data_IF_888374866720
#
_entry.id   IF_888374866720
#
_cell.length_a   1.000
_cell.length_b   1.000
_cell.length_c   1.000
_cell.angle_alpha   90.00
_cell.angle_beta   90.00
_cell.angle_gamma   90.00
#
_symmetry.space_group_name_H-M   'P 1'
#
loop_
_entity.id
_entity.type
_entity.pdbx_description
1 polymer ?
#
# COMPACT_ATOMS: atom_id res chain seq x y z
N UNK A 1 -2.69 -44.63 0.62
CA UNK A 1 -0.84 -44.08 0.03
C UNK A 1 -1.36 -44.33 -1.21
N UNK A 2 -1.90 -46.11 -1.68
CA UNK A 2 -2.00 -46.15 -3.57
C UNK A 2 -2.96 -45.10 -4.04
N UNK A 3 -3.88 -44.65 -3.56
CA UNK A 3 -4.84 -43.54 -3.99
C UNK A 3 -4.18 -42.23 -4.74
N UNK A 4 -3.09 -42.05 -3.65
CA UNK A 4 -2.35 -41.06 -4.15
C UNK A 4 -1.28 -40.80 -4.55
N UNK A 5 -0.61 -42.22 -5.08
CA UNK A 5 0.36 -42.04 -5.66
C UNK A 5 0.75 -41.58 -6.90
N UNK A 6 -1.01 -41.26 -8.23
CA UNK A 6 -0.59 -41.13 -9.02
C UNK A 6 -0.24 -39.38 -9.08
N UNK A 7 -0.85 -38.81 -8.13
CA UNK A 7 -0.77 -37.50 -7.65
C UNK A 7 1.04 -37.22 -7.05
N UNK A 8 1.45 -38.34 -6.60
CA UNK A 8 2.61 -38.11 -6.15
C UNK A 8 3.92 -38.45 -7.45
N UNK A 9 3.55 -39.11 -8.00
CA UNK A 9 4.46 -39.30 -9.24
C UNK A 9 4.69 -37.88 -9.94
N UNK A 10 3.20 -37.15 -10.26
CA UNK A 10 3.39 -36.25 -11.13
C UNK A 10 3.77 -34.75 -10.71
N UNK A 11 3.99 -34.36 -9.55
CA UNK A 11 4.77 -33.63 -8.14
C UNK A 11 5.83 -33.85 -8.19
N UNK A 12 6.40 -35.30 -8.88
CA UNK A 12 7.82 -35.50 -8.37
C UNK A 12 8.74 -35.43 -9.62
N UNK A 13 7.68 -35.89 -11.28
CA UNK A 13 8.01 -35.07 -12.15
C UNK A 13 8.56 -34.00 -12.77
N UNK A 14 7.59 -33.18 -11.56
CA UNK A 14 7.84 -31.64 -11.50
C UNK A 14 8.74 -31.07 -10.62
N UNK A 15 9.21 -31.78 -9.97
CA UNK A 15 10.37 -31.57 -9.29
C UNK A 15 9.65 -30.73 -7.77
N UNK A 16 8.60 -31.24 -7.00
CA UNK A 16 7.87 -30.55 -6.28
C UNK A 16 8.03 -31.14 -5.17
N UNK A 17 8.65 -31.22 -3.93
CA UNK A 17 8.86 -32.20 -2.78
C UNK A 17 7.60 -32.32 -2.40
N UNK A 18 7.37 -33.54 -2.83
CA UNK A 18 6.05 -34.06 -1.46
C UNK A 18 6.16 -35.27 -0.75
N UNK A 19 5.82 -35.79 0.31
CA UNK A 19 5.87 -36.59 1.28
C UNK A 19 4.23 -37.27 1.74
N UNK A 20 4.90 -38.65 1.60
CA UNK A 20 3.29 -39.70 2.23
C UNK A 20 3.27 -39.35 3.74
N UNK A 21 2.23 -39.14 4.40
CA UNK A 21 1.77 -38.93 6.14
C UNK A 21 0.64 -39.13 5.96
N UNK A 22 0.04 -38.41 7.02
CA UNK A 22 -1.16 -38.73 7.55
C UNK A 22 -2.12 -37.18 8.02
N UNK A 23 -3.48 -37.13 7.51
CA UNK A 23 -4.20 -36.01 8.11
C UNK A 23 -4.81 -36.28 8.93
N UNK A 24 -5.48 -35.37 10.11
CA UNK A 24 -6.83 -35.36 11.06
C UNK A 24 -7.71 -34.56 10.59
N UNK A 25 -8.89 -34.51 9.71
CA UNK A 25 -9.81 -33.94 9.79
C UNK A 25 -10.13 -32.87 11.29
N UNK A 26 -10.40 -31.89 10.94
CA UNK A 26 -10.96 -30.99 11.97
C UNK A 26 -12.42 -31.23 12.39
N UNK A 27 -13.31 -31.66 11.47
CA UNK A 27 -14.73 -31.70 12.09
C UNK A 27 -14.77 -33.21 12.78
N UNK A 28 -15.26 -33.51 13.20
CA UNK A 28 -16.30 -34.59 14.09
C UNK A 28 -16.46 -35.50 12.81
N UNK A 29 -16.94 -36.61 13.28
CA UNK A 29 -17.24 -37.72 12.67
C UNK A 29 -18.94 -37.26 12.49
N UNK A 30 -19.91 -38.90 12.03
CA UNK A 30 -21.51 -38.45 12.12
C UNK A 30 -21.82 -38.64 13.60
N UNK A 31 -20.61 -39.49 14.33
CA UNK A 31 -20.90 -40.04 15.74
C UNK A 31 -20.84 -38.49 16.52
N UNK A 32 -19.78 -37.61 16.23
CA UNK A 32 -19.41 -36.31 17.28
C UNK A 32 -17.91 -36.95 17.72
N UNK A 33 -17.38 -37.79 17.15
CA UNK A 33 -16.30 -38.47 17.75
C UNK A 33 -15.01 -37.68 16.94
N UNK A 34 -13.95 -37.48 17.34
CA UNK A 34 -12.72 -36.91 16.21
C UNK A 34 -12.29 -38.02 15.83
N UNK A 35 -12.69 -37.47 14.09
CA UNK A 35 -12.16 -38.47 13.53
C UNK A 35 -10.66 -39.05 13.33
N UNK A 36 -10.65 -40.26 12.56
CA UNK A 36 -9.75 -41.22 12.85
C UNK A 36 -8.02 -40.68 11.31
N UNK A 37 -6.89 -40.50 11.47
CA UNK A 37 -6.43 -39.98 10.64
C UNK A 37 -6.39 -40.69 9.18
N UNK A 38 -6.50 -40.10 8.19
CA UNK A 38 -6.45 -40.63 6.90
C UNK A 38 -5.17 -40.39 6.23
N UNK A 39 -4.51 -41.21 4.98
CA UNK A 39 -3.44 -41.12 4.57
C UNK A 39 -3.44 -39.66 3.60
N UNK A 40 -2.63 -39.09 3.38
CA UNK A 40 -1.97 -37.51 2.91
C UNK A 40 -1.12 -37.63 1.93
N UNK A 41 -0.91 -36.84 1.14
CA UNK A 41 0.34 -36.00 0.72
C UNK A 41 0.14 -34.88 1.21
N UNK A 42 1.94 -34.77 1.46
CA UNK A 42 1.87 -33.01 2.26
C UNK A 42 2.98 -32.80 1.49
N UNK A 43 2.72 -31.23 1.02
CA UNK A 43 3.83 -30.53 0.49
C UNK A 43 4.28 -28.67 1.40
N UNK A 44 5.71 -28.80 1.98
CA UNK A 44 6.14 -27.42 2.37
C UNK A 44 6.62 -27.07 2.19
N UNK A 45 6.21 -25.73 2.00
CA UNK A 45 7.45 -24.79 1.92
C UNK A 45 9.26 -24.60 2.22
N UNK A 46 10.47 -24.60 2.20
CA UNK A 46 11.32 -24.63 2.84
C UNK A 46 11.45 -23.63 3.86
N UNK A 47 10.85 -22.94 4.06
CA UNK A 47 10.79 -21.50 5.48
C UNK A 47 9.16 -22.18 6.04
N UNK A 48 8.77 -22.82 5.61
CA UNK A 48 7.79 -23.12 6.43
C UNK A 48 6.01 -21.88 6.50
N UNK A 49 5.88 -21.39 5.43
CA UNK A 49 5.55 -20.28 5.41
C UNK A 49 4.57 -20.61 4.28
N UNK A 50 4.14 -21.72 4.12
CA UNK A 50 2.65 -22.38 3.84
C UNK A 50 2.94 -23.87 3.66
N UNK A 51 1.78 -24.49 4.13
CA UNK A 51 1.50 -26.32 3.80
C UNK A 51 0.52 -26.88 2.48
N UNK A 52 0.38 -27.55 2.16
CA UNK A 52 -0.38 -28.05 1.48
C UNK A 52 -0.63 -29.66 1.83
N UNK A 53 -2.05 -30.26 1.76
CA UNK A 53 -2.20 -31.55 2.39
C UNK A 53 -3.62 -31.55 0.86
N UNK A 54 -2.71 -32.82 0.22
CA UNK A 54 -3.54 -33.69 -0.80
C UNK A 54 -4.21 -34.75 0.08
N UNK A 55 -5.81 -35.46 0.26
CA UNK A 55 -6.28 -36.47 0.66
C UNK A 55 -7.48 -36.37 -0.29
N UNK A 56 -7.59 -37.97 -0.60
CA UNK A 56 -8.92 -39.05 -1.23
C UNK A 56 -9.84 -38.59 -0.26
N UNK A 57 -11.44 -38.64 -0.69
CA UNK A 57 -11.80 -38.51 -0.17
C UNK A 57 -13.67 -39.00 -1.22
N UNK A 58 -14.60 -38.89 -0.14
CA UNK A 58 -15.78 -39.46 -1.28
C UNK A 58 -16.19 -37.92 -1.43
N UNK A 59 -17.03 -37.60 -2.71
CA UNK A 59 -17.71 -36.22 -2.81
C UNK A 59 -18.60 -36.17 -3.98
N UNK A 60 -20.00 -35.23 -3.80
CA UNK A 60 -21.12 -35.18 -4.98
C UNK A 60 -21.07 -34.12 -5.63
N UNK A 61 -21.12 -34.06 -6.96
CA UNK A 61 -21.73 -33.29 -8.22
C UNK A 61 -22.35 -31.65 -7.54
N UNK A 62 -22.32 -30.77 -7.11
CA UNK A 62 -22.93 -29.71 -6.84
C UNK A 62 -24.07 -29.73 -8.24
N UNK A 63 -25.08 -29.24 -7.27
CA UNK A 63 -26.51 -29.15 -8.16
C UNK A 63 -26.10 -27.36 -9.00
N UNK A 64 -26.54 -27.21 -10.36
CA UNK A 64 -26.38 -25.96 -11.15
C UNK A 64 -24.83 -26.04 -11.88
N UNK A 65 -23.81 -26.57 -11.23
CA UNK A 65 -22.28 -25.47 -11.79
C UNK A 65 -21.52 -27.02 -11.79
N UNK A 66 -20.02 -26.74 -12.52
CA UNK A 66 -18.93 -27.55 -12.23
C UNK A 66 -18.22 -27.33 -11.38
N UNK A 67 -18.13 -28.78 -10.47
CA UNK A 67 -17.17 -29.13 -9.25
C UNK A 67 -17.72 -30.05 -8.07
N UNK A 68 -17.06 -30.03 -7.41
CA UNK A 68 -17.53 -31.15 -6.26
C UNK A 68 -17.67 -30.57 -4.69
N UNK A 69 -18.46 -31.20 -3.85
CA UNK A 69 -18.82 -30.54 -2.66
C UNK A 69 -18.24 -32.06 -1.61
N UNK A 70 -18.06 -32.13 -0.41
CA UNK A 70 -17.48 -33.40 0.59
C UNK A 70 -18.75 -32.78 1.38
N UNK A 71 -19.16 -34.00 2.13
CA UNK A 71 -19.53 -33.95 3.54
C UNK A 71 -18.35 -33.97 4.45
N UNK A 72 -18.47 -32.77 5.37
CA UNK A 72 -17.07 -32.79 6.26
C UNK A 72 -16.70 -33.54 7.56
N UNK A 73 -17.82 -34.97 7.56
CA UNK A 73 -17.89 -35.50 8.47
C UNK A 73 -18.12 -37.07 7.61
N UNK A 74 -18.27 -37.49 6.53
CA UNK A 74 -18.64 -38.93 6.17
C UNK A 74 -17.70 -38.84 4.85
N UNK A 75 -17.53 -37.40 4.29
CA UNK A 75 -16.01 -37.40 3.30
C UNK A 75 -14.95 -38.19 3.29
N UNK A 76 -14.63 -38.28 4.61
CA UNK A 76 -12.95 -38.96 4.33
C UNK A 76 -13.17 -41.01 4.52
N UNK A 77 -14.45 -41.28 5.05
CA UNK A 77 -14.74 -42.63 4.72
C UNK A 77 -14.81 -42.84 3.34
N UNK A 78 -14.17 -43.65 2.70
CA UNK A 78 -13.57 -44.01 1.31
C UNK A 78 -15.13 -45.25 0.70
N UNK A 79 -15.46 -45.78 1.86
CA UNK A 79 -16.60 -46.47 1.90
C UNK A 79 -17.81 -45.95 1.66
N UNK A 80 -18.29 -44.54 1.78
CA UNK A 80 -19.44 -43.46 1.88
C UNK A 80 -19.78 -43.61 0.53
N UNK A 81 -21.05 -43.53 0.17
CA UNK A 81 -21.44 -42.74 -1.22
C UNK A 81 -20.82 -41.57 -1.43
N UNK A 82 -20.95 -41.51 -3.19
CA UNK A 82 -20.33 -40.52 -3.47
C UNK A 82 -18.60 -40.87 -4.79
N UNK A 83 -18.29 -39.76 -5.50
CA UNK A 83 -17.19 -40.04 -6.94
C UNK A 83 -16.40 -40.07 -5.85
N UNK A 84 -15.19 -40.79 -6.05
CA UNK A 84 -13.47 -40.39 -5.71
C UNK A 84 -13.23 -39.37 -6.36
N UNK A 85 -12.33 -38.45 -5.00
CA UNK A 85 -12.45 -37.30 -5.22
C UNK A 85 -11.08 -36.89 -4.65
N UNK A 86 -9.97 -36.14 -5.27
CA UNK A 86 -8.58 -35.61 -4.76
C UNK A 86 -9.17 -34.04 -3.82
N UNK A 87 -8.79 -34.27 -2.56
CA UNK A 87 -9.53 -32.40 -2.34
C UNK A 87 -7.58 -31.89 -1.94
N UNK A 88 -7.73 -30.99 -2.44
CA UNK A 88 -6.07 -29.81 -2.45
C UNK A 88 -6.58 -29.00 -1.25
N UNK A 89 -5.78 -29.13 0.49
CA UNK A 89 -6.33 -28.12 1.08
C UNK A 89 -4.93 -27.65 1.63
N UNK A 90 -4.75 -26.14 0.96
CA UNK A 90 -3.15 -25.23 1.15
C UNK A 90 -3.61 -24.10 2.27
N UNK A 91 -2.65 -24.06 3.17
CA UNK A 91 -2.60 -22.93 3.96
C UNK A 91 -0.81 -22.07 3.86
N UNK A 92 -1.41 -21.14 4.21
CA UNK A 92 -0.48 -20.04 3.99
C UNK A 92 -0.20 -19.22 5.09
N UNK A 93 0.85 -18.99 5.99
CA UNK A 93 0.91 -17.88 6.83
C UNK A 93 0.41 -16.70 6.72
N UNK A 94 -1.12 -16.41 7.68
CA UNK A 94 -1.18 -14.84 7.13
C UNK A 94 -0.68 -14.30 8.68
N UNK A 95 -0.36 -12.69 8.75
CA UNK A 95 -0.41 -12.23 10.34
C UNK A 95 -1.70 -11.83 10.58
N UNK A 96 -2.55 -12.02 10.16
CA UNK A 96 -4.05 -11.40 10.54
C UNK A 96 -4.34 -10.29 10.53
N UNK A 97 -3.84 -9.73 9.71
CA UNK A 97 -4.36 -8.39 9.31
C UNK A 97 -5.25 -8.66 8.25
N UNK A 98 -5.38 -9.36 7.65
CA UNK A 98 -6.40 -10.13 6.26
C UNK A 98 -7.86 -10.11 7.17
N UNK A 99 -7.62 -10.82 8.46
CA UNK A 99 -8.80 -11.10 9.59
C UNK A 99 -8.56 -12.70 9.34
N UNK A 100 -8.07 -13.82 8.80
CA UNK A 100 -8.05 -14.70 9.10
C UNK A 100 -7.67 -15.73 9.72
N UNK A 101 -6.97 -15.08 10.71
CA UNK A 101 -6.46 -15.98 11.92
C UNK A 101 -4.81 -16.37 11.55
N UNK A 102 -4.11 -16.92 12.17
CA UNK A 102 -2.73 -17.62 11.87
C UNK A 102 -3.14 -18.67 10.65
N UNK A 103 -2.58 -18.84 9.50
CA UNK A 103 -2.29 -19.93 8.84
C UNK A 103 -3.19 -20.42 8.40
N UNK A 104 -4.26 -19.34 7.75
CA UNK A 104 -5.38 -19.90 7.06
C UNK A 104 -5.23 -20.59 5.91
N UNK A 105 -6.64 -21.74 5.54
CA UNK A 105 -6.78 -22.25 4.19
C UNK A 105 -7.25 -21.44 3.50
N UNK A 106 -6.24 -20.82 2.38
CA UNK A 106 -6.06 -20.52 1.30
C UNK A 106 -6.80 -20.81 -0.09
N UNK A 107 -6.15 -22.15 0.11
CA UNK A 107 -7.32 -22.83 -1.50
C UNK A 107 -7.85 -24.30 -0.70
N UNK A 108 -9.09 -24.52 -0.72
CA UNK A 108 -9.44 -25.20 -0.61
C UNK A 108 -10.46 -26.08 -1.63
N UNK A 109 -9.79 -27.19 -2.62
CA UNK A 109 -10.50 -27.69 -4.17
C UNK A 109 -11.00 -28.93 -4.37
N UNK A 110 -11.68 -29.57 -4.54
CA UNK A 110 -12.01 -31.04 -4.88
C UNK A 110 -11.85 -31.27 -6.27
N UNK A 111 -10.86 -32.16 -6.91
CA UNK A 111 -10.53 -32.82 -8.42
C UNK A 111 -11.06 -33.95 -8.29
N UNK A 112 -12.16 -34.34 -9.99
CA UNK A 112 -12.16 -35.30 -10.07
C UNK A 112 -11.00 -36.52 -10.59
N UNK A 113 -9.64 -35.92 -11.01
CA UNK A 113 -8.98 -35.93 -11.54
C UNK A 113 -7.44 -36.22 -11.19
N UNK A 114 -6.21 -36.66 -10.07
CA UNK A 114 -5.36 -36.49 -10.18
C UNK A 114 -4.16 -35.33 -10.12
N UNK A 115 -4.06 -35.36 -11.77
CA UNK A 115 -3.93 -34.53 -12.78
C UNK A 115 -3.98 -33.04 -12.30
N UNK A 116 -5.11 -32.89 -12.28
CA UNK A 116 -5.94 -31.61 -12.04
C UNK A 116 -5.17 -31.30 -10.58
N UNK A 117 -5.33 -32.46 -9.13
CA UNK A 117 -4.90 -31.79 -8.01
C UNK A 117 -3.61 -31.70 -8.04
N UNK A 118 -2.58 -32.45 -8.97
CA UNK A 118 -0.93 -32.00 -8.76
C UNK A 118 -1.02 -30.66 -9.59
N UNK A 119 -1.40 -30.47 -10.49
CA UNK A 119 -1.58 -29.39 -11.42
C UNK A 119 -1.57 -28.10 -10.05
N UNK A 120 -2.80 -28.24 -9.37
CA UNK A 120 -2.81 -26.80 -8.12
C UNK A 120 -1.60 -26.81 -7.68
N UNK A 121 -0.76 -27.88 -6.79
CA UNK A 121 0.15 -28.18 -5.99
C UNK A 121 1.20 -27.50 -6.70
N UNK A 122 1.59 -27.84 -7.98
CA UNK A 122 2.85 -27.43 -8.96
C UNK A 122 2.47 -25.95 -9.39
N UNK A 123 1.51 -25.00 -9.70
CA UNK A 123 1.27 -23.91 -9.63
C UNK A 123 1.51 -23.37 -8.42
N UNK A 124 0.63 -23.89 -7.05
CA UNK A 124 1.60 -22.97 -6.17
C UNK A 124 2.81 -23.31 -5.44
N UNK A 125 3.62 -24.64 -5.73
CA UNK A 125 4.61 -24.59 -5.39
C UNK A 125 5.90 -23.61 -6.68
N UNK A 126 5.43 -22.96 -7.32
CA UNK A 126 6.10 -22.31 -8.03
C UNK A 126 5.88 -21.08 -8.55
N UNK A 127 4.29 -20.58 -7.60
CA UNK A 127 3.98 -19.01 -7.33
C UNK A 127 4.72 -18.17 -7.44
N UNK A 128 5.96 -17.96 -5.99
CA UNK A 128 6.80 -16.93 -5.93
C UNK A 128 7.77 -16.56 -7.44
N UNK A 129 8.27 -17.59 -7.86
CA UNK A 129 8.90 -17.26 -9.06
C UNK A 129 7.80 -16.84 -10.52
N UNK A 130 6.83 -17.61 -10.46
CA UNK A 130 5.65 -17.33 -11.68
C UNK A 130 5.21 -15.44 -11.43
N UNK A 131 5.31 -14.97 -10.25
CA UNK A 131 4.49 -13.23 -10.33
C UNK A 131 5.80 -12.58 -9.64
N UNK A 132 7.15 -13.13 -9.36
CA UNK A 132 8.13 -12.05 -9.44
C UNK A 132 8.77 -11.53 -10.86
N UNK A 133 8.67 -9.90 -10.74
CA UNK A 133 8.61 -9.08 -11.39
C UNK A 133 10.10 -8.10 -11.16
N UNK A 134 10.24 -7.78 -12.61
CA UNK A 134 11.50 -6.57 -12.21
C UNK A 134 11.34 -5.54 -11.67
N UNK A 135 11.66 -5.02 -10.53
CA UNK A 135 11.47 -3.49 -10.24
C UNK A 135 11.26 -2.54 -11.52
N UNK A 136 10.74 -1.81 -11.42
CA UNK A 136 10.88 -0.37 -12.79
C UNK A 136 12.19 0.35 -12.32
N UNK A 137 13.26 0.10 -13.19
CA UNK A 137 14.19 1.33 -13.05
C UNK A 137 14.26 2.22 -14.38
N UNK A 138 14.14 3.67 -13.21
CA UNK A 138 13.96 4.92 -13.67
C UNK A 138 15.34 5.39 -15.02
N UNK A 139 14.80 5.87 -16.36
CA UNK A 139 15.90 6.50 -16.44
C UNK A 139 16.19 7.53 -16.07
N UNK A 140 18.01 7.77 -15.14
CA UNK A 140 17.86 8.66 -15.12
C UNK A 140 17.56 10.06 -15.56
N UNK A 141 18.35 10.43 -16.97
CA UNK A 141 18.21 11.72 -17.82
C UNK A 141 16.68 11.50 -18.08
N UNK A 142 16.00 10.62 -18.33
CA UNK A 142 14.00 10.59 -18.29
C UNK A 142 13.68 11.71 -16.62
N UNK A 143 14.17 11.30 -15.36
CA UNK A 143 13.65 11.73 -14.15
C UNK A 143 14.24 13.26 -14.61
N UNK A 144 15.66 13.59 -14.45
CA UNK A 144 16.22 14.74 -14.61
C UNK A 144 15.46 15.66 -15.20
N UNK A 145 15.38 15.54 -16.85
CA UNK A 145 13.99 16.23 -17.55
C UNK A 145 12.98 16.73 -17.57
N UNK A 146 12.17 15.12 -16.77
CA UNK A 146 10.97 15.84 -15.47
C UNK A 146 10.57 16.76 -14.82
N UNK A 147 11.62 16.41 -13.87
CA UNK A 147 11.91 17.75 -12.40
C UNK A 147 12.19 19.15 -13.26
N UNK A 148 12.84 18.85 -14.31
CA UNK A 148 13.70 20.13 -14.96
C UNK A 148 12.45 21.00 -15.40
N UNK A 149 11.57 20.33 -16.29
CA UNK A 149 9.94 20.59 -16.71
C UNK A 149 9.22 20.89 -15.53
N UNK A 150 9.03 20.15 -14.96
CA UNK A 150 7.86 20.45 -13.12
C UNK A 150 8.69 21.70 -12.96
N UNK A 151 10.03 21.63 -12.49
CA UNK A 151 10.27 23.39 -12.12
C UNK A 151 9.91 24.69 -12.99
N UNK A 152 10.94 24.39 -13.79
CA UNK A 152 10.47 25.75 -14.69
C UNK A 152 8.91 25.96 -14.78
N UNK A 153 7.86 24.99 -14.95
CA UNK A 153 6.29 24.94 -14.96
C UNK A 153 5.95 25.49 -13.49
N UNK A 154 6.56 25.59 -12.42
CA UNK A 154 6.16 26.09 -11.08
C UNK A 154 7.15 27.34 -10.65
N UNK A 155 7.80 27.57 -11.35
CA UNK A 155 8.54 29.01 -11.60
C UNK A 155 7.92 30.41 -12.67
N UNK A 156 7.54 29.49 -13.82
CA UNK A 156 6.47 30.38 -14.52
C UNK A 156 5.25 30.54 -14.12
N UNK A 157 4.67 29.70 -13.68
CA UNK A 157 2.81 29.74 -12.97
C UNK A 157 3.44 31.03 -11.86
N UNK A 158 4.55 30.68 -10.95
CA UNK A 158 4.61 31.72 -9.88
C UNK A 158 4.81 33.35 -10.58
N UNK A 159 5.96 33.43 -11.26
CA UNK A 159 6.08 34.80 -11.94
C UNK A 159 4.83 35.39 -12.39
N UNK A 160 3.57 34.74 -12.84
CA UNK A 160 2.94 35.06 -13.63
C UNK A 160 1.49 34.27 -13.13
N UNK A 161 1.44 34.60 -11.23
CA UNK A 161 0.65 34.04 -10.68
C UNK A 161 -1.05 34.30 -11.02
N UNK A 162 -1.65 33.16 -11.19
CA UNK A 162 -3.13 33.18 -11.71
C UNK A 162 -4.34 32.68 -10.46
N UNK A 163 -4.35 33.54 -9.65
CA UNK A 163 -5.22 33.24 -8.69
C UNK A 163 -6.47 34.07 -8.24
N UNK A 164 -7.65 33.22 -8.31
CA UNK A 164 -8.86 33.75 -8.42
C UNK A 164 -9.57 33.41 -7.05
N UNK A 165 -10.09 34.16 -5.96
CA UNK A 165 -10.57 34.62 -4.79
C UNK A 165 -11.96 34.70 -4.98
N UNK A 166 -12.74 33.26 -5.14
CA UNK A 166 -14.51 33.59 -5.23
C UNK A 166 -15.01 34.22 -3.81
N UNK A 167 -15.83 34.67 -3.48
CA UNK A 167 -16.96 34.83 -2.10
C UNK A 167 -16.70 34.10 -1.29
N UNK A 168 -15.89 33.92 -0.48
CA UNK A 168 -15.93 33.27 1.15
C UNK A 168 -16.32 33.69 1.89
N UNK A 169 -16.46 32.47 2.50
CA UNK A 169 -17.65 32.94 4.35
C UNK A 169 -16.82 34.08 5.12
N UNK A 170 -17.27 34.43 6.01
CA UNK A 170 -16.25 35.47 6.42
C UNK A 170 -15.10 34.89 7.47
N UNK A 171 -15.71 33.35 7.74
CA UNK A 171 -14.82 32.47 8.95
C UNK A 171 -13.26 32.46 7.66
N UNK A 172 -13.33 32.84 6.72
CA UNK A 172 -12.15 32.20 6.19
C UNK A 172 -11.71 33.81 5.79
N UNK A 173 -12.03 34.94 5.81
CA UNK A 173 -11.84 35.74 5.24
C UNK A 173 -10.21 36.36 5.39
N UNK A 174 -10.16 36.37 6.55
CA UNK A 174 -8.72 36.51 6.98
C UNK A 174 -7.21 35.20 7.04
N UNK A 175 -8.01 33.99 6.65
CA UNK A 175 -6.57 33.06 5.72
C UNK A 175 -7.16 33.18 4.25
N UNK A 176 -7.96 33.94 3.81
CA UNK A 176 -8.03 34.10 1.99
C UNK A 176 -6.87 35.76 2.17
N UNK A 177 -7.55 36.57 2.88
CA UNK A 177 -5.75 37.60 2.48
C UNK A 177 -5.25 37.17 2.95
N UNK A 178 -4.42 36.24 3.60
CA UNK A 178 -3.05 35.89 3.74
C UNK A 178 -2.56 34.88 2.44
N UNK A 179 -3.52 34.63 1.58
CA UNK A 179 -2.73 34.20 0.56
C UNK A 179 -1.25 34.88 -0.15
N UNK A 180 -0.19 34.37 -0.31
CA UNK A 180 0.62 34.53 -1.48
C UNK A 180 0.19 33.78 -2.84
N UNK A 181 -0.16 34.59 -3.64
CA UNK A 181 -0.53 34.02 -5.21
C UNK A 181 0.65 32.76 -5.45
N UNK A 182 2.30 33.63 -5.47
CA UNK A 182 2.79 33.04 -6.11
C UNK A 182 3.42 31.80 -5.21
N UNK A 183 3.53 31.38 -3.88
CA UNK A 183 3.91 30.54 -3.35
C UNK A 183 2.94 29.66 -3.61
N UNK A 184 1.10 29.36 -3.17
CA UNK A 184 0.24 28.96 -3.65
C UNK A 184 0.47 27.79 -5.24
N UNK A 185 0.29 29.13 -6.02
CA UNK A 185 0.81 29.02 -7.60
C UNK A 185 2.02 27.72 -7.77
N UNK A 186 3.35 28.33 -7.32
CA UNK A 186 4.56 27.27 -7.59
C UNK A 186 4.36 26.25 -6.52
N UNK A 187 3.55 25.54 -5.60
CA UNK A 187 3.53 24.81 -4.61
C UNK A 187 2.61 23.73 -4.96
N UNK A 188 1.62 24.22 -5.72
CA UNK A 188 -0.12 23.64 -6.24
C UNK A 188 0.51 21.83 -6.72
N UNK A 189 -0.20 20.99 -6.19
CA UNK A 189 0.11 19.60 -6.94
C UNK A 189 0.07 19.68 -8.53
N UNK A 190 1.00 19.15 -9.16
CA UNK A 190 1.26 18.45 -10.54
C UNK A 190 1.23 17.47 -11.31
N UNK A 191 0.61 17.21 -12.59
CA UNK A 191 0.45 16.24 -12.96
C UNK A 191 2.11 15.59 -13.40
N UNK A 192 2.11 14.17 -14.23
CA UNK A 192 3.34 14.07 -14.72
C UNK A 192 4.01 14.61 -15.65
N UNK A 193 3.00 15.73 -16.42
CA UNK A 193 3.58 16.75 -17.50
C UNK A 193 3.85 18.64 -16.66
N UNK A 194 3.66 18.51 -15.71
CA UNK A 194 3.89 19.84 -14.38
C UNK A 194 3.50 20.96 -14.78
N UNK A 195 1.61 20.49 -15.17
CA UNK A 195 0.80 21.19 -15.40
C UNK A 195 0.01 20.84 -13.64
N UNK A 196 -0.89 21.77 -13.77
CA UNK A 196 -1.73 21.99 -12.08
C UNK A 196 -2.72 20.61 -12.40
N UNK A 197 -2.20 19.58 -10.75
CA UNK A 197 -3.36 18.34 -10.97
C UNK A 197 -4.99 18.54 -10.90
N UNK A 198 -5.77 18.76 -11.48
CA UNK A 198 -6.91 19.46 -11.57
C UNK A 198 -7.94 17.80 -10.95
N UNK A 199 -8.06 16.83 -10.38
CA UNK A 199 -8.10 16.41 -9.45
C UNK A 199 -7.77 16.68 -8.03
N UNK A 200 -7.19 17.37 -7.88
CA UNK A 200 -6.42 18.25 -6.62
C UNK A 200 -7.32 18.88 -5.89
N UNK A 201 -8.12 18.53 -5.05
CA UNK A 201 -8.84 19.42 -3.82
C UNK A 201 -7.85 20.12 -2.94
N UNK A 202 -6.62 21.26 -2.95
CA UNK A 202 -5.83 21.76 -1.95
C UNK A 202 -6.41 22.58 -0.48
N UNK A 203 -6.44 21.66 0.88
CA UNK A 203 -7.07 21.96 1.99
C UNK A 203 -6.13 23.28 2.68
N UNK A 204 -6.56 24.12 2.43
CA UNK A 204 -5.62 25.36 2.76
C UNK A 204 -6.02 26.00 4.59
N UNK A 205 -7.49 25.70 4.65
CA UNK A 205 -7.89 26.15 6.16
C UNK A 205 -9.15 25.75 6.29
N UNK A 206 -9.23 25.85 8.15
CA UNK A 206 -10.75 24.74 8.25
C UNK A 206 -11.27 25.80 8.82
N UNK A 207 -12.34 25.28 8.77
CA UNK A 207 -13.76 26.55 9.99
C UNK A 207 -13.13 26.27 10.94
N UNK A 208 -13.11 27.35 11.44
CA UNK A 208 -12.03 27.73 13.32
C UNK A 208 -13.76 26.91 14.33
N UNK A 209 -13.45 26.22 15.22
CA UNK A 209 -14.61 25.43 16.28
C UNK A 209 -14.77 23.85 15.93
N UNK A 210 -14.77 23.52 14.01
CA UNK A 210 -15.13 22.21 13.95
C UNK A 210 -13.79 21.34 13.92
N UNK A 211 -14.39 19.97 14.52
CA UNK A 211 -13.44 19.14 14.71
C UNK A 211 -13.03 18.44 13.47
N UNK A 212 -11.52 17.64 13.31
CA UNK A 212 -11.41 17.84 11.81
C UNK A 212 -11.70 16.01 11.43
N UNK A 213 -13.06 15.45 11.93
CA UNK A 213 -12.93 14.08 11.57
C UNK A 213 -14.40 13.80 10.66
N UNK A 214 -15.22 14.94 10.85
CA UNK A 214 -16.43 15.47 10.63
C UNK A 214 -16.38 15.81 8.63
N UNK A 215 -17.41 15.73 7.47
CA UNK A 215 -17.38 16.46 6.69
C UNK A 215 -17.01 18.11 6.91
N UNK A 216 -16.80 18.86 6.94
CA UNK A 216 -16.47 20.27 8.03
C UNK A 216 -16.24 20.89 6.14
N UNK A 217 -16.36 22.46 6.63
CA UNK A 217 -16.03 23.24 5.67
C UNK A 217 -14.88 24.01 5.73
N UNK A 218 -14.29 23.95 4.73
CA UNK A 218 -12.47 24.11 4.14
C UNK A 218 -12.37 25.47 3.60
N UNK A 219 -11.71 26.33 3.28
CA UNK A 219 -10.98 27.12 2.68
C UNK A 219 -10.19 25.90 1.85
N UNK A 220 -10.63 26.19 0.27
CA UNK A 220 -9.75 25.30 -0.55
C UNK A 220 -9.45 25.96 -1.58
N UNK A 221 -8.23 25.46 -2.32
CA UNK A 221 -8.03 25.45 -3.39
C UNK A 221 -7.72 24.74 -4.87
N UNK A 222 -8.16 24.60 -5.82
CA UNK A 222 -8.28 24.04 -7.46
C UNK A 222 -7.67 24.65 -8.52
N UNK A 223 -7.35 23.69 -9.63
CA UNK A 223 -6.84 24.41 -10.44
C UNK A 223 -8.45 24.28 -11.44
N UNK A 224 -8.74 25.72 -12.63
CA UNK A 224 -9.33 26.25 -13.17
C UNK A 224 -8.98 26.58 -14.01
N UNK A 225 -8.50 25.47 -15.51
CA UNK A 225 -7.88 25.91 -16.64
C UNK A 225 -6.61 25.96 -16.12
N UNK A 226 -5.74 27.43 -16.56
CA UNK A 226 -4.19 27.81 -16.32
C UNK A 226 -4.12 28.48 -14.74
N UNK A 227 -5.45 27.91 -14.51
CA UNK A 227 -5.82 29.12 -12.94
C UNK A 227 -5.76 28.57 -11.74
N UNK A 228 -5.85 29.11 -10.73
CA UNK A 228 -6.56 28.48 -9.76
C UNK A 228 -7.11 29.57 -8.93
N UNK A 229 -8.23 28.39 -8.84
CA UNK A 229 -9.45 29.18 -8.25
C UNK A 229 -9.39 28.67 -6.22
N UNK A 230 -9.89 29.86 -5.39
CA UNK A 230 -9.60 29.78 -4.05
C UNK A 230 -11.12 29.68 -3.70
N UNK A 231 -11.81 29.24 -2.75
CA UNK A 231 -13.31 29.10 -2.15
C UNK A 231 -13.35 27.86 -1.59
N UNK A 232 -15.08 28.15 -0.88
CA UNK A 232 -15.52 27.38 0.35
C UNK A 232 -15.64 25.76 -0.47
N UNK A 233 -15.13 24.55 0.70
CA UNK A 233 -15.88 23.54 -0.37
C UNK A 233 -16.22 22.25 0.79
N UNK A 234 -17.00 21.85 1.37
CA UNK A 234 -16.82 20.69 2.14
C UNK A 234 -16.70 19.44 1.93
N UNK A 235 -15.41 19.17 2.98
CA UNK A 235 -14.53 18.19 3.17
C UNK A 235 -14.43 17.15 4.05
N UNK A 236 -14.26 16.00 3.47
CA UNK A 236 -13.52 15.25 5.00
C UNK A 236 -12.32 14.94 4.96
N UNK A 237 -11.60 15.83 6.07
CA UNK A 237 -10.45 16.13 6.40
C UNK A 237 -9.44 15.18 6.25
N UNK A 238 -10.09 13.93 7.02
CA UNK A 238 -9.00 12.82 7.42
C UNK A 238 -8.67 12.29 5.99
N UNK A 239 -9.54 12.32 5.07
CA UNK A 239 -9.40 11.58 3.30
C UNK A 239 -8.69 12.65 2.34
N UNK A 240 -7.94 13.64 2.77
CA UNK A 240 -7.58 14.66 2.06
C UNK A 240 -6.31 14.57 2.04
N UNK A 241 -5.38 14.59 0.87
CA UNK A 241 -4.02 14.07 1.10
C UNK A 241 -3.52 15.47 1.14
N UNK A 242 -3.99 16.35 0.32
CA UNK A 242 -3.41 17.50 -0.04
C UNK A 242 -3.62 18.54 1.10
N UNK A 243 -3.72 18.62 2.41
CA UNK A 243 -4.03 19.53 2.90
C UNK A 243 -2.68 20.33 3.71
N UNK A 244 -2.84 21.26 3.75
CA UNK A 244 -1.54 22.57 3.87
C UNK A 244 -2.16 23.50 4.88
N UNK A 245 -2.94 22.70 5.59
CA UNK A 245 -3.32 23.84 6.77
C UNK A 245 -2.37 23.44 7.73
N UNK A 246 -1.72 22.39 7.44
CA UNK A 246 -0.06 22.03 8.82
C UNK A 246 1.29 21.72 7.68
N UNK A 247 1.14 22.99 6.89
CA UNK A 247 2.61 23.34 6.04
C UNK A 247 1.95 24.96 5.57
N UNK A 248 1.56 25.71 6.85
CA UNK A 248 1.09 26.83 5.78
C UNK A 248 2.08 27.77 5.05
N UNK A 249 3.44 27.43 5.18
CA UNK A 249 4.73 28.31 4.16
C UNK A 249 4.52 27.64 2.70
N UNK A 250 3.27 26.78 2.59
CA UNK A 250 3.09 26.07 0.93
C UNK A 250 2.48 27.41 0.49
N UNK A 251 1.63 28.69 1.37
CA UNK A 251 1.01 29.17 0.39
C UNK A 251 0.23 30.43 1.05
N UNK A 252 0.92 30.73 2.52
CA UNK A 252 0.64 32.18 3.54
C UNK A 252 1.54 32.87 2.95
N UNK A 253 1.24 34.53 3.00
CA UNK A 253 2.40 35.51 3.02
C UNK A 253 2.94 35.93 4.57
N UNK A 254 2.39 35.55 5.59
CA UNK A 254 2.95 35.68 7.11
C UNK A 254 3.84 34.15 7.29
N UNK A 255 3.96 33.41 6.57
CA UNK A 255 4.73 32.33 6.67
C UNK A 255 6.31 32.05 5.46
N UNK A 256 5.78 33.37 4.54
CA UNK A 256 7.41 33.09 3.50
C UNK A 256 8.63 33.05 4.17
N UNK A 257 8.80 33.49 5.22
CA UNK A 257 10.00 33.85 6.26
C UNK A 257 10.42 31.87 6.67
N UNK A 258 9.69 30.64 6.82
CA UNK A 258 9.68 29.49 7.33
C UNK A 258 11.30 29.11 6.71
N UNK A 259 12.08 28.94 8.13
CA UNK A 259 13.16 28.57 7.36
C UNK A 259 13.43 26.97 6.97
N UNK A 260 14.80 26.21 6.68
CA UNK A 260 14.80 25.50 5.95
C UNK A 260 14.44 24.31 6.95
N UNK A 261 14.71 24.39 8.00
CA UNK A 261 14.38 23.36 9.44
C UNK A 261 12.84 22.80 9.79
N UNK A 262 12.29 24.30 9.62
CA UNK A 262 10.68 23.69 9.66
C UNK A 262 9.70 23.19 8.26
N UNK A 263 10.99 24.00 6.91
CA UNK A 263 9.90 23.83 5.75
C UNK A 263 10.34 22.50 4.89
N UNK A 264 11.70 22.32 5.22
CA UNK A 264 12.43 21.30 4.38
C UNK A 264 12.51 20.11 5.66
N UNK A 265 12.97 20.37 7.20
CA UNK A 265 13.01 19.34 8.13
C UNK A 265 14.07 18.50 8.18
N UNK A 266 15.41 19.43 7.23
CA UNK A 266 16.89 19.71 7.06
C UNK A 266 17.39 21.10 8.02
N UNK A 267 18.70 20.59 8.22
CA UNK A 267 19.33 22.12 8.27
C UNK A 267 19.74 22.66 6.93
N UNK A 268 20.58 21.61 6.23
CA UNK A 268 21.44 22.15 5.56
C UNK A 268 20.52 20.84 4.41
N UNK A 269 20.19 21.46 3.05
CA UNK A 269 20.45 20.61 1.72
C UNK A 269 20.90 19.65 1.47
N UNK A 270 22.34 19.80 1.78
CA UNK A 270 23.38 18.34 1.92
C UNK A 270 23.72 17.45 2.84
N UNK A 271 22.31 17.86 3.79
CA UNK A 271 22.27 16.72 4.89
C UNK A 271 21.54 15.34 4.32
N UNK A 272 20.98 15.60 3.33
CA UNK A 272 19.61 14.78 2.67
C UNK A 272 20.69 14.05 1.10
N UNK A 273 21.38 14.32 0.61
CA UNK A 273 21.88 13.54 -0.11
C UNK A 273 22.49 12.99 -0.67
N UNK A 274 23.26 12.06 0.57
CA UNK A 274 23.21 10.42 0.24
C UNK A 274 21.39 9.76 0.45
N UNK A 275 20.60 9.94 1.48
CA UNK A 275 19.09 9.69 1.08
C UNK A 275 18.55 10.09 -0.84
N UNK A 276 19.03 10.86 -1.24
CA UNK A 276 18.55 11.46 -2.05
C UNK A 276 19.26 10.80 -3.62
N UNK A 277 20.29 10.22 -3.49
CA UNK A 277 21.00 9.87 -4.33
C UNK A 277 20.66 8.25 -4.13
N UNK A 278 20.59 7.66 -2.94
CA UNK A 278 19.98 6.42 -2.96
C UNK A 278 18.46 6.05 -3.90
N UNK A 279 17.51 7.25 -3.65
CA UNK A 279 16.30 7.39 -4.05
C UNK A 279 16.38 7.63 -5.80
N UNK A 280 17.53 8.42 -6.16
CA UNK A 280 17.65 8.59 -7.44
C UNK A 280 18.27 6.70 -8.23
N UNK A 281 18.81 6.40 -7.69
CA UNK A 281 19.04 4.74 -8.30
C UNK A 281 17.85 4.01 -7.74
N UNK A 282 17.09 4.52 -7.43
CA UNK A 282 15.55 3.60 -7.16
C UNK A 282 16.40 2.25 -5.92
N UNK A 283 17.56 2.37 -4.75
CA UNK A 283 17.73 2.43 -4.02
C UNK A 283 16.93 2.17 -2.34
N UNK A 284 15.92 2.09 -2.92
CA UNK A 284 14.79 2.43 -1.51
C UNK A 284 15.30 1.56 -0.37
N UNK A 285 16.00 0.51 -0.29
CA UNK A 285 15.78 -0.04 1.21
C UNK A 285 17.15 1.17 1.42
N UNK A 286 18.65 1.33 0.83
CA UNK A 286 19.83 2.11 1.30
C UNK A 286 19.06 3.88 1.55
N UNK A 287 18.09 4.58 1.02
CA UNK A 287 17.05 5.48 0.97
C UNK A 287 17.02 5.54 2.69
N UNK A 288 15.97 3.98 2.60
CA UNK A 288 15.44 4.09 3.81
C UNK A 288 16.41 3.96 5.67
N UNK A 289 17.52 2.89 5.42
CA UNK A 289 18.82 2.71 6.37
C UNK A 289 18.79 4.44 6.35
N UNK A 290 19.51 5.06 5.31
CA UNK A 290 20.34 6.42 5.65
C UNK A 290 19.24 7.47 5.87
N UNK A 291 18.27 7.51 6.08
CA UNK A 291 16.96 8.18 6.59
C UNK A 291 16.49 7.48 8.16
N UNK A 292 17.18 6.52 8.60
CA UNK A 292 16.80 6.09 9.86
C UNK A 292 15.25 5.71 9.94
N UNK A 293 14.85 5.25 8.63
CA UNK A 293 13.65 4.71 8.52
C UNK A 293 13.50 2.97 8.26
N UNK A 294 12.71 2.16 9.60
CA UNK A 294 12.41 0.59 9.33
C UNK A 294 11.76 0.53 8.16
N UNK A 295 11.64 -0.76 7.68
CA UNK A 295 10.62 -0.99 6.85
C UNK A 295 10.02 -2.52 6.89
N UNK A 296 9.26 -2.89 7.19
CA UNK A 296 8.72 -4.48 7.45
C UNK A 296 9.40 -5.43 6.01
N UNK A 297 9.78 -6.60 6.83
CA UNK A 297 9.39 -7.77 5.61
C UNK A 297 9.04 -7.74 4.55
N UNK A 298 7.64 -7.74 4.75
CA UNK A 298 6.63 -7.77 3.39
C UNK A 298 6.70 -6.74 2.75
N UNK A 299 6.74 -5.30 2.83
CA UNK A 299 7.38 -4.49 2.26
C UNK A 299 8.69 -4.33 1.45
N UNK A 300 9.59 -4.78 1.97
CA UNK A 300 10.73 -5.01 1.28
C UNK A 300 10.68 -6.11 0.39
N UNK A 301 9.78 -7.12 0.43
CA UNK A 301 9.46 -8.02 -0.40
C UNK A 301 8.94 -7.95 -1.61
N UNK A 302 8.43 -6.68 -1.41
CA UNK A 302 7.36 -6.04 -2.78
C UNK A 302 8.28 -5.03 -3.56
N UNK A 303 9.16 -4.17 -2.44
CA UNK A 303 10.16 -3.35 -3.41
C UNK A 303 11.17 -4.56 -3.97
N UNK A 304 11.83 -5.35 -3.76
CA UNK A 304 12.31 -6.11 -4.37
C UNK A 304 11.71 -6.85 -5.77
N UNK A 305 10.25 -6.99 -5.67
CA UNK A 305 9.93 -7.63 -6.78
C UNK A 305 8.91 -8.51 -6.72
N UNK A 306 9.17 -9.39 -5.55
CA UNK A 306 8.77 -10.91 -5.21
C UNK A 306 7.27 -10.89 -4.25
N UNK A 307 6.52 -11.50 -4.38
CA UNK A 307 5.51 -11.73 -3.67
C UNK A 307 5.64 -12.20 -2.56
N UNK A 308 4.91 -10.82 -1.70
CA UNK A 308 5.16 -10.86 -0.13
C UNK A 308 4.12 -12.39 0.45
N UNK A 309 3.19 -12.90 -0.61
CA UNK A 309 2.07 -13.90 0.09
C UNK A 309 2.23 -14.39 -1.47
N UNK A 310 1.76 -16.18 -1.59
CA UNK A 310 1.33 -16.50 -2.55
C UNK A 310 -0.41 -16.83 -3.31
N UNK A 311 -1.15 -16.64 -2.06
CA UNK A 311 -2.21 -16.30 -1.96
C UNK A 311 -2.95 -15.20 -3.10
N UNK A 312 -1.86 -13.87 -2.97
CA UNK A 312 -1.90 -12.84 -3.49
C UNK A 312 -1.01 -12.39 -4.34
N UNK A 313 -0.68 -13.68 -5.41
CA UNK A 313 1.22 -13.72 -6.02
C UNK A 313 1.04 -12.40 -7.28
N UNK A 314 -0.49 -12.78 -7.83
CA UNK A 314 -1.42 -12.39 -8.87
C UNK A 314 -1.36 -10.40 -9.06
N UNK A 315 -1.85 -10.22 -7.60
CA UNK A 315 -1.35 -8.65 -7.80
C UNK A 315 0.08 -7.61 -7.30
N UNK A 316 1.15 -8.59 -7.28
CA UNK A 316 2.77 -8.25 -7.83
C UNK A 316 2.81 -6.96 -8.36
N UNK A 317 2.74 -7.60 -9.49
CA UNK A 317 3.17 -6.29 -10.51
C UNK A 317 2.26 -4.84 -10.36
N UNK A 318 1.25 -5.27 -9.84
CA UNK A 318 0.57 -3.70 -9.96
C UNK A 318 0.69 -3.22 -8.47
N UNK A 319 1.28 -4.22 -7.10
CA UNK A 319 2.08 -3.06 -5.99
C UNK A 319 3.06 -2.72 -6.23
N UNK A 320 3.87 -3.56 -6.84
CA UNK A 320 5.32 -2.50 -7.22
C UNK A 320 5.22 -1.86 -8.04
N UNK A 321 4.75 -1.59 -8.83
CA UNK A 321 4.11 -0.58 -9.81
C UNK A 321 3.65 0.84 -8.72
N UNK A 322 2.81 0.34 -8.27
CA UNK A 322 2.39 1.48 -7.63
C UNK A 322 3.39 2.17 -5.95
N UNK A 323 4.12 1.28 -5.61
CA UNK A 323 4.81 1.29 -4.67
C UNK A 323 5.80 2.26 -5.64
N UNK A 324 6.63 2.15 -6.03
CA UNK A 324 7.29 3.06 -6.97
C UNK A 324 6.93 4.18 -7.23
N UNK A 325 5.56 4.17 -8.02
CA UNK A 325 4.99 5.68 -7.76
C UNK A 325 4.65 6.10 -6.58
N UNK A 326 4.46 5.51 -5.68
CA UNK A 326 3.77 6.21 -4.30
C UNK A 326 5.69 6.65 -3.87
N UNK A 327 6.23 5.84 -4.36
CA UNK A 327 7.71 6.55 -3.72
C UNK A 327 8.28 7.81 -4.49
N UNK A 328 8.20 7.60 -5.63
CA UNK A 328 8.60 8.86 -6.48
C UNK A 328 8.50 10.24 -5.68
N UNK A 329 7.70 11.07 -4.79
CA UNK A 329 7.90 11.93 -4.54
C UNK A 329 8.22 12.17 -2.66
N UNK A 330 8.64 10.90 -2.39
CA UNK A 330 8.79 10.17 -1.18
C UNK A 330 10.05 11.32 -0.31
N UNK A 331 9.90 11.68 0.84
CA UNK A 331 11.06 12.27 1.40
C UNK A 331 10.92 11.50 2.98
N UNK A 332 11.99 10.43 3.01
CA UNK A 332 12.28 9.15 3.85
C UNK A 332 12.73 10.35 5.24
N UNK A 333 13.27 11.12 5.43
CA UNK A 333 13.85 11.92 6.45
C UNK A 333 12.82 12.80 7.02
N UNK A 334 11.51 13.11 6.21
CA UNK A 334 10.52 13.50 6.69
C UNK A 334 9.40 12.96 7.60
N UNK A 335 9.75 11.41 7.50
CA UNK A 335 8.89 10.51 7.73
C UNK A 335 8.18 10.43 9.52
N UNK A 336 9.49 11.10 10.20
CA UNK A 336 9.19 10.77 11.52
C UNK A 336 8.53 12.42 12.22
N UNK A 337 9.13 13.33 11.71
CA UNK A 337 8.35 14.61 11.92
C UNK A 337 7.00 14.56 11.28
N UNK A 338 6.40 14.14 10.44
CA UNK A 338 5.36 13.58 9.33
C UNK A 338 4.25 12.86 10.54
N UNK A 339 4.94 11.95 10.88
CA UNK A 339 4.04 11.10 11.92
C UNK A 339 3.43 11.79 13.28
N UNK A 340 5.05 12.93 13.72
CA UNK A 340 4.82 14.00 15.13
C UNK A 340 3.58 15.03 14.74
N UNK A 341 3.66 15.55 13.59
CA UNK A 341 2.65 16.27 13.12
C UNK A 341 1.49 15.68 13.38
N UNK A 342 0.99 14.78 12.41
CA UNK A 342 -0.14 14.23 12.11
C UNK A 342 -0.88 13.58 13.82
N UNK A 343 0.21 13.35 14.51
CA UNK A 343 -0.27 12.47 16.06
C UNK A 343 -0.66 13.55 16.56
N UNK A 344 -0.12 14.55 16.55
CA UNK A 344 0.23 15.88 17.54
C UNK A 344 -1.48 16.83 17.05
N UNK A 345 -1.83 16.72 15.89
CA UNK A 345 -2.86 17.63 15.48
C UNK A 345 -4.11 16.64 16.08
N UNK A 346 -4.13 15.36 15.80
CA UNK A 346 -4.98 14.21 16.12
C UNK A 346 -5.14 14.72 17.45
N UNK A 347 -4.63 14.57 18.40
CA UNK A 347 -4.64 14.30 19.43
C UNK A 347 -4.89 16.06 20.34
N UNK A 348 -4.87 16.72 20.14
CA UNK A 348 -5.46 18.31 20.07
C UNK A 348 -6.68 18.54 19.71
N UNK A 349 -7.34 17.12 18.49
CA UNK A 349 -8.75 17.58 18.90
C UNK A 349 -9.56 16.25 19.02
N UNK A 350 -8.56 15.23 20.46
CA UNK A 350 -9.34 14.35 20.78
C UNK A 350 -10.00 13.39 20.05
N UNK A 351 -9.11 12.97 18.51
CA UNK A 351 -9.13 12.12 18.02
C UNK A 351 -8.29 10.76 18.13
N UNK A 352 -9.05 9.69 17.84
CA UNK A 352 -7.97 8.41 18.20
C UNK A 352 -6.31 9.05 16.93
N UNK A 353 -5.89 8.44 17.82
CA UNK A 353 -4.45 7.99 17.05
C UNK A 353 -4.33 6.31 16.69
N UNK A 354 -4.82 5.76 15.29
CA UNK A 354 -5.10 4.72 14.92
C UNK A 354 -3.99 4.48 14.06
N UNK A 355 -2.72 4.10 15.12
CA UNK A 355 -1.19 3.52 14.63
C UNK A 355 -1.74 2.50 13.39
N UNK A 356 -0.95 1.78 12.22
CA UNK A 356 -0.18 3.20 11.38
C UNK A 356 -1.32 4.17 10.58
N UNK A 357 -0.75 5.20 10.28
CA UNK A 357 -1.25 6.14 9.49
C UNK A 357 -1.03 5.79 7.97
N UNK A 358 -2.06 5.83 6.90
CA UNK A 358 -1.92 5.26 5.30
C UNK A 358 -1.04 6.45 4.63
N UNK A 359 -0.26 6.37 3.85
CA UNK A 359 0.81 7.15 2.96
C UNK A 359 -0.75 7.08 1.94
N UNK A 360 -0.11 5.54 0.86
CA UNK A 360 -1.09 5.53 -0.33
C UNK A 360 -1.27 3.57 -0.58
N UNK A 361 -2.11 4.04 -1.24
CA UNK A 361 -2.68 2.48 -1.36
C UNK A 361 -2.02 1.48 -2.48
N UNK A 362 -2.01 0.21 -2.13
CA UNK A 362 -1.42 -0.56 -3.55
C UNK A 362 -2.37 -0.88 -4.54
N UNK A 363 -3.55 -0.65 -4.32
CA UNK A 363 -5.04 -1.15 -5.73
C UNK A 363 -4.72 -3.02 -5.27
N UNK A 364 -5.35 -3.17 -6.77
CA UNK A 364 -5.16 -4.58 -7.09
C UNK A 364 -6.31 -5.72 -6.37
N UNK A 365 -7.04 -5.12 -5.54
CA UNK A 365 -8.00 -6.37 -4.34
C UNK A 365 -9.15 -5.44 -4.14
N UNK A 366 -10.17 -6.22 -4.76
CA UNK A 366 -11.37 -5.82 -4.61
C UNK A 366 -12.42 -6.20 -3.33
N UNK A 367 -11.58 -6.42 -2.02
CA UNK A 367 -12.04 -6.59 -1.23
C UNK A 367 -12.52 -5.02 -0.29
N UNK A 368 -13.17 -5.18 1.01
CA UNK A 368 -13.20 -4.15 1.65
C UNK A 368 -12.01 -3.28 2.80
N UNK A 369 -11.40 -4.24 3.12
CA UNK A 369 -10.00 -3.74 3.76
C UNK A 369 -9.05 -4.12 2.35
N UNK A 370 -8.40 -2.50 2.31
CA UNK A 370 -7.69 -2.79 0.97
C UNK A 370 -5.99 -2.55 1.57
N UNK A 371 -5.23 -3.23 0.57
CA UNK A 371 -3.70 -3.34 1.17
C UNK A 371 -3.03 -1.51 0.68
N UNK A 372 -2.24 -1.32 1.36
CA UNK A 372 -1.77 0.22 1.51
C UNK A 372 -0.10 -0.08 2.03
N UNK A 373 0.31 1.76 2.00
CA UNK A 373 1.63 1.65 2.41
C UNK A 373 1.13 2.66 3.58
N UNK A 374 1.63 1.86 5.39
CA UNK A 374 1.68 3.12 6.17
C UNK A 374 2.59 3.08 6.76
N UNK A 375 2.86 4.40 7.34
CA UNK A 375 3.56 5.00 8.39
C UNK A 375 3.21 4.57 9.95
N UNK A 376 3.72 4.01 10.69
CA UNK A 376 3.99 3.68 12.13
C UNK A 376 5.23 4.41 12.82
N UNK A 377 5.23 3.45 14.28
CA UNK A 377 6.61 4.08 14.81
C UNK A 377 6.50 3.04 15.67
N UNK A 378 7.89 2.65 15.63
CA UNK A 378 8.27 1.51 16.96
C UNK A 378 10.19 1.61 17.63
N UNK A 379 9.55 1.78 18.73
CA UNK A 379 10.88 2.11 19.49
C UNK A 379 10.83 3.67 19.66
N UNK A 380 9.89 4.43 18.96
CA UNK A 380 10.29 6.20 18.62
C UNK A 380 10.50 6.03 17.23
N UNK A 381 11.12 5.47 16.41
CA UNK A 381 11.61 5.07 15.12
C UNK A 381 10.58 4.90 14.08
N UNK A 382 10.65 5.85 12.58
CA UNK A 382 9.50 5.95 12.11
C UNK A 382 9.83 4.42 11.38
N UNK A 383 8.55 3.57 11.18
CA UNK A 383 8.21 2.17 10.33
C UNK A 383 7.54 2.36 9.64
N UNK A 384 7.78 2.04 8.45
CA UNK A 384 7.14 1.99 6.89
C UNK A 384 6.80 0.16 6.97
N UNK A 385 5.44 0.24 6.60
CA UNK A 385 4.53 -1.23 6.90
C UNK A 385 3.20 -1.38 5.61
N UNK A 386 3.49 -2.83 5.33
CA UNK A 386 1.91 -3.06 4.69
C UNK A 386 0.63 -3.37 5.61
N UNK A 387 -0.20 -2.47 5.40
CA UNK A 387 -1.31 -2.89 5.97
C UNK A 387 -2.91 -2.78 5.47
N UNK A 388 -3.61 -3.91 6.07
CA UNK A 388 -4.54 -3.82 4.94
C UNK A 388 -6.22 -3.24 5.63
N UNK A 389 -6.36 -2.18 5.49
CA UNK A 389 -7.39 -1.56 6.20
C UNK A 389 -8.60 -0.94 5.45
N UNK A 390 -10.19 -0.82 5.65
CA UNK A 390 -11.30 0.16 4.87
C UNK A 390 -10.62 1.57 5.18
N UNK A 391 -10.42 2.06 6.38
CA UNK A 391 -10.20 3.39 6.54
C UNK A 391 -9.81 4.14 5.70
N UNK A 392 -10.61 5.17 5.52
CA UNK A 392 -10.04 6.49 4.43
C UNK A 392 -8.80 7.55 5.11
N UNK A 393 -8.26 7.26 6.29
CA UNK A 393 -7.24 8.47 6.75
C UNK A 393 -6.13 8.29 6.30
N UNK A 394 -5.93 9.24 5.59
CA UNK A 394 -4.41 9.47 5.06
C UNK A 394 -3.82 10.35 5.54
N UNK A 395 -2.02 10.74 5.66
CA UNK A 395 -0.84 11.29 6.27
C UNK A 395 -1.10 12.52 5.21
N UNK A 396 -1.38 13.34 5.23
CA UNK A 396 -1.22 14.89 4.42
C UNK A 396 0.71 14.51 3.18
N UNK A 397 0.32 14.62 2.18
CA UNK A 397 1.95 14.42 1.15
C UNK A 397 2.46 15.53 1.18
N UNK A 398 1.90 16.78 1.71
CA UNK A 398 3.16 18.04 1.96
C UNK A 398 3.57 17.36 3.12
N UNK A 399 3.56 16.82 4.39
CA UNK A 399 4.25 16.49 5.24
C UNK A 399 5.83 15.27 4.70
N UNK A 400 4.71 14.66 4.09
CA UNK A 400 6.12 13.38 3.60
C UNK A 400 6.94 13.59 2.25
N UNK A 401 6.26 14.02 1.64
CA UNK A 401 7.12 14.01 -0.15
C UNK A 401 8.15 15.16 0.18
N UNK A 402 8.96 15.24 -0.78
CA UNK A 402 9.79 16.18 -1.25
C UNK A 402 9.35 17.59 -1.81
N UNK A 403 9.64 18.49 -0.79
CA UNK A 403 9.47 20.07 -1.03
C UNK A 403 9.59 20.50 -2.98
N UNK A 404 8.94 20.97 -3.27
CA UNK A 404 8.69 21.29 -4.64
C UNK A 404 10.19 22.21 -4.94
N UNK A 405 10.71 23.50 -3.41
CA UNK A 405 11.66 23.91 -3.89
C UNK A 405 12.70 23.19 -3.08
N UNK A 406 12.76 22.23 -2.68
CA UNK A 406 14.10 21.50 -2.26
C UNK A 406 14.09 20.96 -3.40
N UNK A 407 13.90 19.85 -3.85
CA UNK A 407 13.94 19.55 -5.30
C UNK A 407 14.87 20.14 -6.35
N UNK A 408 14.56 21.65 -5.91
CA UNK A 408 15.40 22.58 -7.00
C UNK A 408 16.68 22.84 -6.57
N UNK A 409 16.79 22.64 -5.63
CA UNK A 409 18.50 22.67 -5.12
C UNK A 409 19.24 21.14 -5.00
N UNK A 410 18.14 20.11 -4.67
CA UNK A 410 18.96 18.93 -5.02
C UNK A 410 19.38 18.34 -6.26
N UNK A 411 18.32 18.66 -7.07
CA UNK A 411 18.61 18.92 -8.48
C UNK A 411 19.87 19.88 -9.43
N UNK A 412 20.07 21.07 -8.49
CA UNK A 412 20.98 22.05 -9.35
C UNK A 412 20.43 23.53 -9.87
N UNK A 413 18.97 23.07 -9.80
CA UNK A 413 18.27 23.92 -10.61
C UNK A 413 17.98 25.34 -9.82
N UNK A 414 18.68 26.46 -10.61
CA UNK A 414 19.13 28.05 -9.80
C UNK A 414 17.57 28.17 -9.82
N UNK A 415 16.94 28.55 -8.01
CA UNK A 415 16.03 28.82 -7.89
C UNK A 415 16.33 30.19 -7.49
N UNK A 416 16.18 31.48 -8.39
CA UNK A 416 16.11 32.99 -7.80
C UNK A 416 15.67 33.24 -6.54
N UNK A 417 16.28 33.60 -5.78
CA UNK A 417 16.12 34.42 -4.56
C UNK A 417 14.54 35.09 -4.00
#
# INVERSE_FOLDING_TARGET
MRLLEPVATLCAEAGVPVSGGSFRPAAPDATGAPQTPVAALRCTAEDDSWDAVVTAVRGHRRAGGGGYARDPRTGYDLDSPGDLVFEVQIREDDDGLGGHGPRPIVVFRLFEQARAAADELILWHRRAGLFTVDPPVEDPKARLRRERRRFEHRRAAAESARVRVAEVPAQFAAAAAAIDPSALCFHFPRDRNGRYLRSAVVALARDPGVRPHLRTRWLTARAHGPDLLVGAADLISANQPHRWDLTPWLWRRDHAGTGPTNRWQVEHPDDVAPVVDAMRRSAWPDAFDAAGVRVEPDLLRILAGVPHRHFRAEVTGTWVTNLYTGFTDLAPWRLGAAYRAWHDERTRHGLTTRDPVVLFGLGGLGTARKPKVALGTEAGQPLLRLTYTGGNAVLPHALWTVPADLAAHLYGFVAAQ
#
